data_IF_850070572701
#
_entry.id   IF_850070572701
#
_cell.length_a   1.000
_cell.length_b   1.000
_cell.length_c   1.000
_cell.angle_alpha   90.00
_cell.angle_beta   90.00
_cell.angle_gamma   90.00
#
_symmetry.space_group_name_H-M   'P 1'
#
loop_
_entity.id
_entity.type
_entity.pdbx_description
1 polymer ?
#
# COMPACT_ATOMS: atom_id res chain seq x y z
N UNK A 1 2.68 18.22 20.93
CA UNK A 1 2.76 17.60 19.50
C UNK A 1 2.31 15.91 20.27
N UNK A 2 2.03 15.45 19.28
CA UNK A 2 1.51 14.13 19.26
C UNK A 2 2.90 13.59 18.14
N UNK A 3 3.77 12.99 18.74
CA UNK A 3 5.01 12.39 17.38
C UNK A 3 4.29 12.03 16.28
N UNK A 4 4.99 12.07 14.78
CA UNK A 4 4.39 11.10 14.26
C UNK A 4 4.29 10.02 14.32
N UNK A 5 3.64 8.51 14.03
CA UNK A 5 3.77 7.28 14.22
C UNK A 5 4.68 7.00 13.27
N UNK A 6 6.09 6.55 13.18
CA UNK A 6 6.61 5.94 11.91
C UNK A 6 6.38 5.00 11.90
N UNK A 7 6.90 4.17 10.60
CA UNK A 7 6.42 2.54 10.16
C UNK A 7 7.28 1.87 10.92
N UNK A 8 6.78 0.74 11.36
CA UNK A 8 7.56 -0.36 11.76
C UNK A 8 7.07 -2.00 10.90
N UNK A 9 8.82 -1.64 10.19
CA UNK A 9 9.17 -2.79 9.36
C UNK A 9 9.05 -4.32 9.94
N UNK A 10 8.43 -4.23 11.14
CA UNK A 10 8.65 -5.55 11.72
C UNK A 10 7.05 -5.83 12.06
N UNK A 11 6.40 -5.02 11.99
CA UNK A 11 4.57 -5.15 12.15
C UNK A 11 4.09 -4.56 10.77
N UNK A 12 4.02 -4.81 9.84
CA UNK A 12 3.23 -3.85 8.74
C UNK A 12 2.78 -5.05 7.73
N UNK A 13 2.10 -4.62 6.84
CA UNK A 13 1.76 -4.97 5.89
C UNK A 13 2.77 -6.00 5.13
N UNK A 14 3.97 -5.72 4.73
CA UNK A 14 5.15 -6.66 4.23
C UNK A 14 5.47 -7.42 4.57
N UNK A 15 5.39 -7.79 6.25
CA UNK A 15 5.63 -9.05 6.98
C UNK A 15 4.69 -10.15 7.11
N UNK A 16 2.54 -9.88 6.39
CA UNK A 16 2.17 -10.28 5.95
C UNK A 16 2.80 -11.14 4.67
N UNK A 17 3.35 -10.45 3.75
CA UNK A 17 3.39 -11.32 2.59
C UNK A 17 4.83 -12.11 2.81
N UNK A 18 5.76 -11.77 3.74
CA UNK A 18 6.82 -12.28 4.00
C UNK A 18 6.49 -13.26 4.34
N UNK A 19 5.67 -13.45 5.43
CA UNK A 19 4.98 -15.01 6.44
C UNK A 19 4.02 -15.87 5.50
N UNK A 20 3.77 -15.36 4.02
CA UNK A 20 3.23 -16.61 3.00
C UNK A 20 4.27 -16.64 2.32
N UNK A 21 5.17 -16.16 2.01
CA UNK A 21 6.72 -16.09 1.16
C UNK A 21 7.05 -17.88 1.75
N UNK A 22 7.61 -17.11 2.79
CA UNK A 22 8.54 -18.43 3.84
C UNK A 22 7.60 -19.42 4.09
N UNK A 23 5.75 -19.53 3.73
CA UNK A 23 5.29 -20.49 4.44
C UNK A 23 5.33 -21.63 3.33
N UNK A 24 5.51 -20.88 2.08
CA UNK A 24 5.20 -21.53 0.75
C UNK A 24 6.63 -21.92 0.08
N UNK A 25 8.12 -21.85 0.99
CA UNK A 25 8.78 -21.68 0.48
C UNK A 25 9.91 -21.02 -0.38
N UNK A 26 9.01 -20.24 -0.66
CA UNK A 26 9.53 -19.09 -1.37
C UNK A 26 10.56 -18.09 -0.70
N UNK A 27 11.74 -17.47 -1.55
CA UNK A 27 12.47 -16.70 -0.93
C UNK A 27 11.79 -15.56 -0.45
N UNK A 28 12.58 -15.09 1.20
CA UNK A 28 12.23 -14.03 1.62
C UNK A 28 13.09 -13.44 2.61
N UNK A 29 13.48 -11.73 2.19
CA UNK A 29 14.73 -11.19 2.50
C UNK A 29 14.29 -10.35 3.87
N UNK A 30 12.52 -10.39 4.09
CA UNK A 30 12.25 -9.29 5.36
C UNK A 30 11.93 -10.63 6.72
N UNK A 31 11.79 -9.44 7.35
CA UNK A 31 10.94 -10.32 8.69
C UNK A 31 9.66 -10.63 8.79
N UNK A 32 9.20 -12.18 8.69
CA UNK A 32 7.80 -12.34 8.81
C UNK A 32 7.17 -12.03 10.16
N UNK A 33 5.85 -11.90 10.14
CA UNK A 33 4.63 -11.65 11.18
C UNK A 33 4.01 -12.48 12.27
N UNK A 34 5.12 -12.32 13.31
CA UNK A 34 4.92 -13.58 14.67
C UNK A 34 3.57 -14.49 14.62
N UNK A 35 2.20 -13.13 14.50
CA UNK A 35 1.19 -13.79 14.66
C UNK A 35 0.49 -14.49 13.64
N UNK A 36 0.78 -14.25 11.66
CA UNK A 36 0.36 -14.68 10.72
C UNK A 36 1.33 -15.99 10.87
N UNK A 37 2.50 -16.08 11.26
CA UNK A 37 3.57 -17.32 11.15
C UNK A 37 2.35 -18.47 12.60
N UNK A 38 2.04 -17.81 13.55
CA UNK A 38 1.36 -18.63 14.59
C UNK A 38 0.28 -19.24 13.93
N UNK A 39 -0.39 -18.43 13.27
CA UNK A 39 -1.85 -18.71 12.72
C UNK A 39 -1.88 -19.91 11.08
N UNK A 40 -0.66 -19.64 10.38
CA UNK A 40 0.02 -20.69 9.86
C UNK A 40 0.64 -22.03 10.28
N UNK A 41 1.02 -21.70 11.66
CA UNK A 41 1.22 -22.87 11.68
C UNK A 41 0.48 -24.08 12.64
N UNK A 42 -0.44 -23.37 12.75
CA UNK A 42 -1.48 -24.58 13.49
C UNK A 42 -1.65 -25.41 12.83
N UNK A 43 -2.54 -25.15 11.41
CA UNK A 43 -2.21 -26.74 10.62
C UNK A 43 -2.15 -26.38 9.19
N UNK A 44 -2.39 -27.23 8.15
CA UNK A 44 -1.80 -27.42 6.89
C UNK A 44 -3.34 -27.09 6.33
N UNK A 45 -3.36 -25.84 5.91
CA UNK A 45 -4.55 -25.09 5.26
C UNK A 45 -4.74 -25.19 3.75
N UNK A 46 -5.56 -25.74 3.41
CA UNK A 46 -5.85 -25.76 1.70
C UNK A 46 -5.76 -24.56 1.01
N UNK A 47 -6.36 -23.44 1.82
CA UNK A 47 -6.01 -22.30 1.49
C UNK A 47 -5.73 -21.33 1.92
N UNK A 48 -5.13 -20.36 1.57
CA UNK A 48 -4.51 -19.09 2.40
C UNK A 48 -5.42 -18.07 1.32
N UNK A 49 -6.00 -17.37 2.00
CA UNK A 49 -6.59 -15.82 1.32
C UNK A 49 -6.51 -15.03 2.07
N UNK A 50 -5.32 -13.56 1.10
CA UNK A 50 -5.36 -12.67 1.95
C UNK A 50 -6.32 -10.92 1.42
N UNK A 51 -6.98 -10.76 2.29
CA UNK A 51 -8.40 -9.73 1.73
C UNK A 51 -7.53 -8.55 1.78
N UNK A 52 -7.46 -7.75 0.94
CA UNK A 52 -6.75 -6.18 1.19
C UNK A 52 -7.96 -5.43 0.75
N UNK A 53 -8.34 -4.50 1.68
CA UNK A 53 -9.64 -3.56 1.39
C UNK A 53 -8.68 -2.17 1.50
N UNK A 54 -8.74 -1.40 0.66
CA UNK A 54 -7.77 -0.13 0.46
C UNK A 54 -8.55 1.41 1.66
N UNK A 55 -7.95 1.52 2.48
CA UNK A 55 -8.21 2.57 3.26
C UNK A 55 -8.94 2.24 4.78
N UNK A 56 -9.75 0.86 4.23
CA UNK A 56 -10.00 0.31 5.94
C UNK A 56 -9.18 -0.24 7.45
N UNK A 57 -8.63 1.05 7.54
CA UNK A 57 -7.16 0.91 8.53
C UNK A 57 -8.42 1.06 9.93
N UNK A 58 -7.53 1.15 11.05
CA UNK A 58 -8.28 0.79 12.48
C UNK A 58 -9.47 1.90 13.29
N UNK A 59 -8.90 3.19 12.41
CA UNK A 59 -9.64 4.49 12.78
C UNK A 59 -10.78 4.37 12.06
N UNK A 60 -11.24 3.66 10.93
CA UNK A 60 -12.09 3.51 9.97
C UNK A 60 -13.31 2.50 10.23
N UNK A 61 -12.35 1.02 11.03
CA UNK A 61 -13.18 0.39 11.76
C UNK A 61 -13.64 0.64 12.76
N UNK A 62 -12.71 1.36 14.14
CA UNK A 62 -13.58 2.34 14.95
C UNK A 62 -14.71 2.74 15.37
N UNK A 63 -14.68 3.67 14.10
CA UNK A 63 -15.98 4.65 14.16
C UNK A 63 -17.34 4.46 13.29
N UNK A 64 -16.96 3.20 12.40
CA UNK A 64 -18.21 2.78 11.54
C UNK A 64 -18.37 0.80 12.10
N UNK A 65 -17.65 0.79 12.83
CA UNK A 65 -17.98 -0.77 13.46
C UNK A 65 -18.46 -1.20 14.56
N UNK A 66 -19.26 -1.57 15.41
CA UNK A 66 -19.64 -2.28 16.54
C UNK A 66 -18.57 -3.10 17.14
N UNK A 67 -18.17 -2.84 18.67
CA UNK A 67 -17.02 -3.79 18.89
C UNK A 67 -17.44 -5.42 19.15
N UNK A 68 -19.09 -5.82 18.43
CA UNK A 68 -19.21 -6.73 18.53
C UNK A 68 -18.97 -7.51 16.72
N UNK A 69 -18.94 -6.75 16.13
CA UNK A 69 -19.03 -6.96 14.78
C UNK A 69 -17.55 -8.14 14.73
N UNK A 70 -17.78 -8.39 13.46
CA UNK A 70 -16.91 -9.60 12.70
C UNK A 70 -15.26 -9.45 12.91
N UNK A 71 -15.44 -8.27 12.22
CA UNK A 71 -13.60 -7.68 12.18
C UNK A 71 -13.40 -7.55 13.37
N UNK A 72 -14.19 -6.08 14.22
CA UNK A 72 -13.95 -5.91 15.27
C UNK A 72 -13.17 -7.02 16.16
N UNK A 73 -14.02 -8.43 16.58
CA UNK A 73 -13.75 -9.57 16.91
C UNK A 73 -12.61 -9.93 16.91
N UNK A 74 -12.63 -10.23 15.65
CA UNK A 74 -11.25 -11.49 15.08
C UNK A 74 -9.70 -9.78 14.94
N UNK A 75 -9.84 -8.93 15.09
CA UNK A 75 -8.55 -8.34 15.17
C UNK A 75 -7.39 -8.69 15.94
N UNK A 76 -6.42 -9.31 15.25
CA UNK A 76 -5.03 -10.03 15.81
C UNK A 76 -4.16 -9.19 16.21
N UNK A 77 -3.97 -7.89 15.58
CA UNK A 77 -3.25 -7.08 15.89
C UNK A 77 -2.86 -5.62 14.86
N UNK A 78 -3.11 -4.67 15.76
CA UNK A 78 -2.81 -3.37 14.70
C UNK A 78 -1.88 -3.51 14.49
N UNK A 79 -1.78 -2.81 13.30
CA UNK A 79 0.03 -3.05 12.45
C UNK A 79 0.42 -1.33 12.16
N UNK A 80 1.38 -1.26 11.99
CA UNK A 80 1.73 0.19 10.64
C UNK A 80 1.69 -0.18 9.36
N UNK A 81 1.08 1.15 8.46
CA UNK A 81 1.43 0.71 7.17
C UNK A 81 2.75 1.33 6.89
N UNK A 82 3.41 1.07 5.99
CA UNK A 82 4.58 0.95 5.47
C UNK A 82 4.74 2.83 4.71
N UNK A 83 6.22 3.50 4.43
CA UNK A 83 6.37 4.69 4.57
C UNK A 83 6.53 4.71 2.60
N UNK A 84 6.10 5.64 1.83
CA UNK A 84 4.84 6.61 2.50
C UNK A 84 3.60 5.18 3.21
N UNK A 85 2.77 6.03 3.55
CA UNK A 85 1.31 4.90 4.20
C UNK A 85 0.35 6.00 2.65
N UNK A 86 0.41 5.08 1.64
CA UNK A 86 -0.16 5.26 0.58
C UNK A 86 -0.45 3.99 -0.18
N UNK A 87 -1.36 3.43 -0.85
CA UNK A 87 -1.86 2.59 -2.08
C UNK A 87 -0.74 2.11 -2.65
N UNK A 88 -0.19 2.69 -3.39
CA UNK A 88 0.59 2.82 -4.22
C UNK A 88 2.01 1.87 -3.29
N UNK A 89 2.65 2.40 -2.47
CA UNK A 89 3.88 1.68 -1.60
C UNK A 89 3.14 0.52 -1.03
N UNK A 90 2.50 1.07 -0.23
CA UNK A 90 1.72 -0.11 0.84
C UNK A 90 1.53 -1.55 -0.13
N UNK A 91 -0.07 -1.26 -1.00
CA UNK A 91 -0.05 -2.45 -1.90
C UNK A 91 1.11 -3.36 -2.45
N UNK A 92 1.76 -2.51 -3.24
CA UNK A 92 3.35 -2.93 -3.64
C UNK A 92 4.31 -3.87 -2.93
N UNK A 93 4.03 -3.09 -1.67
CA UNK A 93 5.06 -4.15 -0.53
C UNK A 93 4.37 -5.59 -0.15
N UNK A 94 2.91 -5.05 -0.11
CA UNK A 94 2.30 -6.68 0.04
C UNK A 94 2.42 -7.46 -1.08
N UNK A 95 2.28 -7.07 -2.29
CA UNK A 95 2.10 -7.71 -3.38
C UNK A 95 3.58 -8.01 -4.21
N UNK A 96 4.51 -7.70 -3.73
CA UNK A 96 6.15 -8.20 -4.12
C UNK A 96 6.81 -8.67 -2.54
N UNK A 97 6.11 -8.29 -1.42
CA UNK A 97 7.46 -8.98 -0.08
C UNK A 97 8.65 -8.36 -0.47
N UNK A 98 8.46 -6.73 -1.16
CA UNK A 98 9.54 -6.12 -0.95
C UNK A 98 9.45 -5.03 -0.43
N UNK A 99 10.06 -3.98 0.35
CA UNK A 99 10.31 -2.62 1.04
C UNK A 99 9.99 -1.62 0.04
N UNK A 100 9.71 -0.35 0.18
CA UNK A 100 9.69 1.21 -0.47
C UNK A 100 10.96 1.20 -1.02
N UNK A 101 12.07 1.22 -0.39
CA UNK A 101 13.28 1.63 -0.87
C UNK A 101 14.19 0.45 -1.97
N UNK A 102 13.32 -1.06 -1.85
CA UNK A 102 13.59 -1.49 -3.06
C UNK A 102 12.52 -1.99 -4.40
N UNK A 103 11.30 -2.13 -4.17
CA UNK A 103 10.64 -1.72 -5.12
C UNK A 103 10.73 -0.54 -5.96
N UNK A 104 10.60 0.78 -5.41
CA UNK A 104 10.65 2.13 -5.80
C UNK A 104 9.32 2.78 -5.99
N UNK A 105 7.69 2.30 -5.67
CA UNK A 105 7.05 2.65 -6.09
C UNK A 105 6.53 3.53 -4.65
N UNK A 106 6.31 4.77 -4.86
CA UNK A 106 6.31 5.51 -3.81
C UNK A 106 5.42 5.93 -3.25
N UNK A 107 4.37 6.71 -4.17
CA UNK A 107 3.15 7.27 -4.41
C UNK A 107 2.47 7.40 -5.81
N UNK A 108 1.27 8.18 -5.61
CA UNK A 108 0.35 8.06 -6.95
C UNK A 108 1.14 8.92 -8.06
N UNK A 109 1.80 10.32 -7.71
CA UNK A 109 2.44 11.09 -9.25
C UNK A 109 4.14 10.65 -8.65
N UNK A 110 4.18 10.04 -9.83
CA UNK A 110 5.80 9.89 -9.38
C UNK A 110 7.08 10.34 -10.89
N UNK A 111 8.29 11.36 -10.02
CA UNK A 111 8.89 11.32 -12.04
C UNK A 111 9.39 10.64 -12.24
N UNK A 112 9.67 10.19 -13.43
CA UNK A 112 10.59 9.20 -14.41
C UNK A 112 11.66 10.00 -15.40
N UNK A 113 12.93 10.46 -14.73
CA UNK A 113 14.30 11.02 -15.28
C UNK A 113 14.21 10.64 -17.03
N UNK A 114 14.04 9.17 -17.10
CA UNK A 114 14.65 8.16 -17.76
C UNK A 114 13.85 8.87 -19.09
N UNK A 115 12.29 9.93 -18.90
CA UNK A 115 11.57 10.45 -19.82
C UNK A 115 11.02 11.87 -19.56
N UNK A 116 11.73 12.73 -18.63
CA UNK A 116 11.67 13.94 -17.67
C UNK A 116 9.71 14.13 -17.97
N UNK A 117 9.15 13.26 -17.07
CA UNK A 117 7.67 12.79 -17.03
C UNK A 117 7.43 12.97 -15.70
N UNK A 118 6.21 13.42 -15.10
CA UNK A 118 5.67 13.30 -13.82
C UNK A 118 4.18 12.30 -14.39
N UNK A 119 4.16 11.01 -13.58
CA UNK A 119 3.49 10.24 -14.30
C UNK A 119 2.47 9.78 -12.78
N UNK A 120 1.01 9.43 -13.03
CA UNK A 120 0.37 8.89 -12.47
C UNK A 120 -0.14 7.50 -12.37
N UNK A 121 1.16 6.96 -11.64
CA UNK A 121 1.47 5.31 -12.15
C UNK A 121 0.35 4.45 -11.96
N UNK A 122 -0.77 4.36 -11.66
CA UNK A 122 -1.84 3.62 -11.59
C UNK A 122 -2.56 3.60 -12.63
N UNK A 123 -2.78 5.03 -13.41
CA UNK A 123 -4.09 5.42 -14.41
C UNK A 123 -3.20 5.56 -15.61
N UNK A 124 -1.53 5.64 -15.34
CA UNK A 124 -0.91 5.86 -16.37
C UNK A 124 -0.75 7.39 -17.10
N UNK A 125 -1.26 7.99 -15.97
CA UNK A 125 -1.43 9.77 -17.41
C UNK A 125 -0.01 10.20 -16.89
N UNK A 126 0.24 11.33 -17.77
CA UNK A 126 1.25 12.17 -17.51
C UNK A 126 0.06 13.21 -16.40
N UNK A 127 1.01 13.67 -15.31
CA UNK A 127 0.24 14.11 -14.14
C UNK A 127 0.04 16.14 -14.37
N UNK A 128 0.79 16.76 -15.22
CA UNK A 128 0.86 17.52 -15.49
C UNK A 128 -0.11 18.16 -16.63
N UNK A 129 -0.70 17.18 -17.61
CA UNK A 129 -1.47 16.80 -18.89
C UNK A 129 -2.51 16.82 -18.67
N UNK A 130 -2.85 15.52 -17.62
CA UNK A 130 -4.17 14.73 -17.75
C UNK A 130 -4.04 13.17 -18.96
N UNK A 131 -2.82 13.26 -19.83
CA UNK A 131 -3.07 13.33 -21.58
C UNK A 131 -2.91 11.77 -21.08
N UNK A 132 -3.20 10.20 -21.72
CA UNK A 132 -2.31 8.99 -21.22
C UNK A 132 -0.67 9.15 -21.81
N UNK A 133 0.00 8.37 -20.71
CA UNK A 133 1.45 7.68 -21.61
C UNK A 133 1.82 7.31 -22.73
N UNK A 134 0.60 6.91 -23.47
CA UNK A 134 0.88 5.54 -24.34
C UNK A 134 1.59 4.64 -23.81
N UNK A 135 1.90 3.69 -25.42
CA UNK A 135 2.55 2.51 -24.77
C UNK A 135 1.42 1.14 -24.32
N UNK A 136 2.22 -0.16 -24.90
CA UNK A 136 1.46 -1.31 -24.21
C UNK A 136 1.62 -1.60 -22.39
N UNK A 137 2.71 -1.07 -22.25
CA UNK A 137 2.98 -1.37 -20.55
C UNK A 137 3.03 0.41 -20.28
N UNK A 138 2.60 -0.24 -19.05
CA UNK A 138 2.89 1.28 -18.35
C UNK A 138 3.85 1.88 -18.00
N UNK A 139 4.64 2.88 -17.81
CA UNK A 139 5.90 4.03 -17.03
C UNK A 139 6.54 3.36 -16.06
N UNK A 140 5.47 2.88 -14.93
CA UNK A 140 5.70 2.31 -14.04
C UNK A 140 6.51 0.83 -13.63
N UNK A 141 5.76 -0.03 -14.48
CA UNK A 141 5.96 -1.36 -15.12
C UNK A 141 7.71 -1.97 -15.47
N UNK A 142 7.70 -0.76 -16.70
CA UNK A 142 8.47 -0.36 -17.37
C UNK A 142 9.78 -0.04 -16.74
N UNK A 143 10.14 0.58 -16.02
CA UNK A 143 11.17 1.49 -15.41
C UNK A 143 10.94 0.75 -13.70
N UNK A 144 10.23 0.55 -13.14
CA UNK A 144 10.51 -0.12 -11.89
C UNK A 144 9.42 -1.63 -11.98
N UNK A 145 9.81 -2.72 -12.79
CA UNK A 145 9.42 -4.08 -12.60
C UNK A 145 9.38 -4.43 -11.37
N UNK A 146 8.74 -5.34 -10.61
CA UNK A 146 8.78 -6.53 -9.33
C UNK A 146 8.38 -7.53 -10.24
N UNK A 147 8.64 -8.44 -9.35
CA UNK A 147 7.88 -9.72 -9.20
C UNK A 147 7.03 -9.84 -8.41
N UNK A 148 5.62 -10.15 -8.34
CA UNK A 148 4.34 -9.99 -7.59
C UNK A 148 5.31 -11.63 -7.10
N UNK A 149 4.05 -11.51 -5.93
CA UNK A 149 4.16 -12.64 -4.74
C UNK A 149 3.78 -13.91 -5.27
N UNK A 150 2.39 -13.79 -5.78
CA UNK A 150 1.92 -14.54 -6.94
C UNK A 150 2.91 -15.56 -7.96
N UNK A 151 3.56 -14.28 -8.26
CA UNK A 151 4.43 -15.03 -9.62
C UNK A 151 5.79 -15.92 -8.88
N UNK A 152 6.22 -15.13 -7.45
CA UNK A 152 6.90 -16.00 -6.55
C UNK A 152 6.37 -17.41 -5.71
N UNK A 153 5.26 -17.27 -5.46
CA UNK A 153 4.86 -18.54 -5.20
C UNK A 153 4.23 -19.57 -6.26
N UNK A 154 4.43 -19.39 -7.51
CA UNK A 154 3.76 -20.64 -8.74
C UNK A 154 4.83 -20.85 -8.89
N UNK A 155 6.42 -19.54 -8.89
CA UNK A 155 7.18 -20.88 -9.09
C UNK A 155 8.30 -21.77 -8.24
N UNK A 156 7.22 -22.08 -6.98
CA UNK A 156 7.45 -22.97 -5.80
C UNK A 156 7.26 -24.22 -6.49
N UNK A 157 6.36 -24.31 -7.40
CA UNK A 157 5.39 -25.44 -7.60
C UNK A 157 4.33 -25.96 -6.38
N UNK A 158 4.32 -25.46 -5.47
CA UNK A 158 3.52 -25.81 -4.41
C UNK A 158 2.23 -25.79 -3.81
N UNK A 159 1.87 -24.16 -4.96
CA UNK A 159 0.90 -23.70 -4.34
C UNK A 159 0.17 -23.15 -6.00
N UNK A 160 -1.15 -23.10 -6.21
CA UNK A 160 -1.38 -22.01 -6.84
C UNK A 160 -2.40 -20.29 -6.79
N UNK A 161 -1.24 -19.54 -6.44
CA UNK A 161 -1.30 -18.50 -6.67
C UNK A 161 -1.66 -17.13 -7.48
N UNK A 162 -2.78 -17.04 -6.70
CA UNK A 162 -4.37 -15.91 -7.84
C UNK A 162 -4.53 -14.52 -7.26
N UNK A 163 -4.23 -13.30 -8.17
CA UNK A 163 -4.86 -12.17 -8.01
C UNK A 163 -5.95 -11.57 -8.11
N UNK A 164 -7.05 -11.61 -7.45
CA UNK A 164 -8.59 -11.11 -7.41
C UNK A 164 -8.41 -9.69 -7.27
N UNK A 165 -8.57 -8.62 -8.25
CA UNK A 165 -8.61 -7.77 -8.34
C UNK A 165 -8.93 -6.85 -9.51
N UNK A 166 -9.32 -5.59 -10.22
CA UNK A 166 -9.63 -5.04 -11.24
C UNK A 166 -8.70 -4.86 -12.09
N UNK A 167 -7.33 -5.37 -11.36
CA UNK A 167 -6.25 -5.16 -12.49
C UNK A 167 -5.42 -6.55 -12.22
N UNK A 168 -5.45 -7.18 -11.52
CA UNK A 168 -5.02 -8.22 -11.38
C UNK A 168 -5.33 -9.95 -12.80
N UNK A 169 -5.22 -10.89 -12.38
CA UNK A 169 -5.00 -12.46 -13.38
C UNK A 169 -6.52 -12.54 -13.08
N UNK A 170 -7.13 -12.17 -12.22
CA UNK A 170 -8.87 -12.88 -12.29
C UNK A 170 -9.24 -11.13 -11.89
N UNK A 171 -9.94 -10.56 -13.16
CA UNK A 171 -10.30 -9.46 -13.32
C UNK A 171 -11.85 -9.24 -12.53
N UNK A 172 -12.32 -8.30 -11.70
CA UNK A 172 -13.53 -8.20 -11.31
C UNK A 172 -13.54 -6.82 -11.30
N UNK A 173 -15.22 -6.21 -11.07
CA UNK A 173 -15.65 -4.78 -11.29
C UNK A 173 -17.03 -4.52 -10.14
N UNK A 174 -17.06 -5.78 -9.38
CA UNK A 174 -17.83 -5.81 -7.79
C UNK A 174 -17.13 -6.27 -6.63
N UNK A 175 -17.43 -6.20 -5.62
CA UNK A 175 -17.32 -6.78 -4.37
C UNK A 175 -18.03 -7.86 -4.58
N UNK A 176 -18.91 -8.20 -5.08
CA UNK A 176 -19.73 -9.60 -5.22
C UNK A 176 -19.07 -10.68 -5.96
N UNK A 177 -18.15 -9.81 -7.11
CA UNK A 177 -17.34 -10.67 -7.64
C UNK A 177 -16.13 -11.27 -6.99
N UNK A 178 -15.36 -10.01 -6.58
CA UNK A 178 -14.48 -10.37 -5.53
C UNK A 178 -14.48 -11.81 -4.64
N UNK A 179 -15.68 -12.09 -3.93
CA UNK A 179 -16.26 -12.96 -3.12
C UNK A 179 -16.36 -13.84 -3.92
N UNK A 180 -17.30 -14.32 -4.79
CA UNK A 180 -17.30 -15.14 -5.21
C UNK A 180 -16.13 -15.75 -6.21
N UNK A 181 -15.29 -15.14 -7.22
CA UNK A 181 -13.81 -15.52 -7.73
C UNK A 181 -13.15 -16.00 -6.72
N UNK A 182 -12.96 -15.83 -5.45
CA UNK A 182 -12.23 -16.01 -4.50
C UNK A 182 -12.91 -17.63 -3.93
N UNK A 183 -13.88 -17.77 -3.61
CA UNK A 183 -14.63 -19.04 -3.42
C UNK A 183 -14.39 -19.99 -4.51
N UNK A 184 -14.78 -19.76 -5.45
CA UNK A 184 -14.62 -20.23 -6.76
C UNK A 184 -13.13 -20.97 -6.80
N UNK A 185 -11.93 -20.08 -6.66
CA UNK A 185 -10.38 -20.33 -6.86
C UNK A 185 -9.97 -21.30 -5.18
N UNK A 186 -10.75 -20.92 -4.31
CA UNK A 186 -10.62 -22.14 -3.06
C UNK A 186 -11.21 -23.51 -2.98
N UNK A 187 -12.40 -23.07 -4.22
CA UNK A 187 -12.87 -24.39 -3.94
C UNK A 187 -12.06 -25.69 -5.45
N UNK A 188 -11.25 -25.14 -5.81
CA UNK A 188 -10.39 -26.00 -6.63
C UNK A 188 -9.50 -26.89 -6.04
N UNK A 189 -9.14 -27.84 -6.30
CA UNK A 189 -8.09 -29.49 -6.27
C UNK A 189 -6.77 -28.35 -5.74
N UNK A 190 -6.02 -29.05 -4.68
CA UNK A 190 -5.01 -28.51 -4.74
C UNK A 190 -4.97 -27.38 -3.94
N UNK A 191 -3.32 -26.72 -3.23
CA UNK A 191 -3.47 -25.78 -1.93
C UNK A 191 -3.55 -24.40 -2.78
N UNK A 192 -4.11 -23.78 -2.57
CA UNK A 192 -4.11 -21.95 -2.97
C UNK A 192 -3.96 -20.98 -2.08
N UNK A 193 -3.11 -20.32 -3.07
CA UNK A 193 -3.13 -18.68 -2.45
C UNK A 193 -4.21 -17.31 -2.85
N UNK A 194 -5.26 -17.11 -2.19
CA UNK A 194 -5.58 -16.01 -3.29
C UNK A 194 -5.27 -14.58 -2.56
N UNK A 195 -4.94 -13.96 -3.55
CA UNK A 195 -4.55 -12.60 -3.19
C UNK A 195 -6.03 -11.35 -3.35
N UNK A 196 -6.28 -11.05 -2.58
CA UNK A 196 -7.79 -10.19 -3.09
C UNK A 196 -7.59 -8.60 -2.68
N UNK A 197 -8.20 -7.51 -3.83
CA UNK A 197 -7.84 -5.81 -3.16
C UNK A 197 -8.54 -5.56 -3.89
N UNK A 198 -9.59 -4.95 -2.80
CA UNK A 198 -10.82 -3.95 -3.18
C UNK A 198 -10.65 -2.09 -2.93
N UNK A 199 -10.46 -1.62 -4.03
CA UNK A 199 -10.50 0.12 -3.97
C UNK A 199 -11.69 0.68 -2.69
N UNK A 200 -12.24 0.18 -2.33
CA UNK A 200 -13.19 0.80 -1.25
C UNK A 200 -12.65 0.34 0.28
N UNK A 201 -12.86 1.28 0.99
CA UNK A 201 -13.63 2.44 1.06
C UNK A 201 -12.83 3.56 1.12
N UNK A 202 -11.49 3.41 0.54
CA UNK A 202 -10.53 4.05 0.64
C UNK A 202 -10.80 5.76 -0.77
N UNK A 203 -11.38 5.18 -1.92
CA UNK A 203 -12.09 6.00 -3.10
C UNK A 203 -13.39 7.01 -2.13
N UNK A 204 -14.00 6.21 -1.50
CA UNK A 204 -15.35 6.89 -1.50
C UNK A 204 -15.25 8.05 -0.22
N UNK A 205 -13.73 7.74 0.70
CA UNK A 205 -13.49 8.40 1.96
C UNK A 205 -12.81 9.88 0.85
N UNK A 206 -11.93 9.53 0.15
CA UNK A 206 -11.09 10.77 -0.46
C UNK A 206 -12.40 11.77 -1.07
N UNK A 207 -13.37 11.29 -1.81
CA UNK A 207 -14.67 11.80 -2.64
C UNK A 207 -15.66 12.64 -1.44
N UNK A 208 -15.61 11.73 -0.33
CA UNK A 208 -17.00 12.66 0.25
C UNK A 208 -16.43 12.18 2.49
N UNK A 209 -15.35 12.30 2.44
CA UNK A 209 -15.06 12.24 3.66
C UNK A 209 -14.92 10.76 4.41
N UNK A 210 -14.45 10.99 5.82
CA UNK A 210 -13.95 9.76 6.43
C UNK A 210 -15.76 8.90 7.00
N UNK A 211 -16.29 9.63 7.25
CA UNK A 211 -17.54 9.22 8.15
C UNK A 211 -18.92 8.94 7.06
N UNK A 212 -18.81 8.93 5.61
CA UNK A 212 -19.51 8.93 4.62
C UNK A 212 -19.60 6.99 4.55
N UNK A 213 -18.52 6.44 5.17
CA UNK A 213 -18.63 4.69 4.35
C UNK A 213 -19.09 4.03 5.78
N UNK A 214 -19.88 4.54 6.33
CA UNK A 214 -20.42 3.44 7.29
C UNK A 214 -21.08 2.02 6.78
N UNK A 215 -22.40 2.27 6.08
CA UNK A 215 -23.26 1.36 5.58
C UNK A 215 -22.26 0.19 4.43
N UNK A 216 -20.98 0.77 3.83
CA UNK A 216 -19.93 0.12 2.77
C UNK A 216 -19.76 -0.50 3.99
N UNK A 217 -18.94 0.18 5.05
CA UNK A 217 -17.99 -1.01 5.92
C UNK A 217 -18.81 -1.94 6.92
N UNK A 218 -19.99 -1.79 7.06
CA UNK A 218 -21.01 -2.96 7.75
C UNK A 218 -20.75 -3.87 6.61
N UNK A 219 -21.23 -4.24 5.22
CA UNK A 219 -21.46 -4.39 4.21
C UNK A 219 -20.27 -5.44 4.13
N UNK A 220 -18.46 -4.96 3.92
CA UNK A 220 -17.70 -5.44 4.35
C UNK A 220 -17.30 -6.51 5.17
N UNK A 221 -17.69 -6.23 6.49
CA UNK A 221 -17.88 -7.14 7.82
C UNK A 221 -18.90 -8.17 7.55
N UNK A 222 -20.11 -8.09 6.68
CA UNK A 222 -21.05 -9.05 6.74
C UNK A 222 -20.71 -9.89 5.97
N UNK A 223 -19.82 -9.46 4.62
CA UNK A 223 -19.65 -10.07 3.56
C UNK A 223 -18.19 -11.22 4.07
N UNK A 224 -17.19 -10.83 4.73
CA UNK A 224 -16.32 -11.54 5.09
C UNK A 224 -16.75 -12.41 6.26
N UNK A 225 -17.74 -12.35 7.26
CA UNK A 225 -17.83 -13.21 7.71
C UNK A 225 -18.61 -14.45 7.25
N UNK A 226 -19.71 -13.74 6.03
CA UNK A 226 -20.41 -15.05 5.23
C UNK A 226 -19.09 -16.02 4.38
N UNK A 227 -18.34 -15.45 4.09
CA UNK A 227 -17.41 -15.84 3.36
C UNK A 227 -16.26 -16.74 4.04
N UNK A 228 -15.85 -16.31 5.45
CA UNK A 228 -15.40 -17.55 6.18
C UNK A 228 -16.12 -18.49 6.53
N UNK A 229 -17.53 -18.00 6.78
CA UNK A 229 -18.54 -19.13 6.99
C UNK A 229 -18.18 -20.40 5.89
N UNK A 230 -18.28 -19.94 4.97
CA UNK A 230 -18.94 -20.77 3.78
C UNK A 230 -17.23 -21.40 3.25
N UNK A 231 -16.31 -21.00 3.52
CA UNK A 231 -15.19 -21.94 2.99
C UNK A 231 -14.74 -22.83 4.53
N UNK A 232 -15.11 -22.76 5.38
CA UNK A 232 -14.99 -23.72 6.41
C UNK A 232 -13.26 -23.83 6.96
N UNK A 233 -12.81 -24.94 7.85
CA UNK A 233 -11.77 -24.77 8.30
C UNK A 233 -10.67 -24.92 7.77
N UNK A 234 -10.61 -25.39 6.38
CA UNK A 234 -9.38 -25.39 5.69
C UNK A 234 -8.91 -24.28 4.70
N UNK A 235 -9.68 -23.45 5.14
CA UNK A 235 -9.23 -21.93 4.80
C UNK A 235 -8.86 -20.82 5.94
N UNK A 236 -7.80 -20.42 5.98
CA UNK A 236 -7.04 -19.31 6.69
C UNK A 236 -7.17 -17.79 5.91
N UNK A 237 -8.00 -17.34 6.39
CA UNK A 237 -8.54 -16.15 5.84
C UNK A 237 -7.92 -15.20 6.39
N UNK A 238 -6.58 -13.67 6.20
CA UNK A 238 -6.24 -12.77 6.52
C UNK A 238 -6.90 -11.54 6.21
N UNK A 239 -7.44 -11.08 6.65
CA UNK A 239 -7.75 -9.75 6.56
C UNK A 239 -6.95 -8.46 6.96
N UNK A 240 -6.80 -7.24 6.17
CA UNK A 240 -5.62 -6.29 6.36
C UNK A 240 -6.44 -5.36 5.10
N UNK A 241 -5.72 -3.58 5.68
CA UNK A 241 -5.58 -2.94 4.99
C UNK A 241 -4.48 -2.28 4.68
N UNK A 242 -4.26 -1.48 3.64
CA UNK A 242 -2.99 -0.82 2.97
C UNK A 242 -2.65 0.17 3.95
N UNK A 243 -3.57 1.30 4.56
CA UNK A 243 -3.47 1.99 5.21
C UNK A 243 -4.81 2.81 5.91
N UNK A 244 -4.66 3.49 6.76
CA UNK A 244 -6.03 4.67 7.27
C UNK A 244 -5.89 5.82 6.36
N UNK A 245 -7.33 6.30 6.58
CA UNK A 245 -7.62 8.03 6.37
C UNK A 245 -8.33 8.74 6.99
N UNK A 246 -8.10 9.92 7.70
CA UNK A 246 -8.37 10.87 8.01
C UNK A 246 -8.37 12.05 7.36
N UNK A 247 -9.61 12.90 7.78
CA UNK A 247 -9.61 14.24 7.67
C UNK A 247 -8.81 15.17 7.89
N UNK A 248 -8.41 15.90 7.03
CA UNK A 248 -7.91 17.04 7.38
C UNK A 248 -7.52 17.99 6.27
N UNK A 249 -6.87 19.59 6.76
CA UNK A 249 -6.85 20.37 6.25
C UNK A 249 -5.36 20.76 4.78
N UNK A 250 -6.18 21.08 3.57
CA UNK A 250 -4.93 21.00 2.98
C UNK A 250 -4.40 22.32 2.83
N UNK A 251 -3.09 22.21 2.86
CA UNK A 251 -2.20 23.15 2.47
C UNK A 251 -1.44 23.06 0.86
N UNK A 252 -1.70 23.98 0.32
CA UNK A 252 -0.96 23.73 -1.35
C UNK A 252 0.12 24.62 -1.40
N UNK A 253 1.10 23.96 -2.24
CA UNK A 253 2.31 24.46 -2.82
C UNK A 253 2.21 25.92 -3.33
N UNK A 254 1.26 26.20 -4.16
CA UNK A 254 1.11 27.28 -5.01
C UNK A 254 1.09 28.92 -4.46
N UNK A 255 0.01 28.32 -2.94
CA UNK A 255 0.31 29.59 -2.12
C UNK A 255 1.37 29.82 -1.24
N UNK A 256 2.51 29.36 -1.75
CA UNK A 256 4.02 29.73 -1.30
C UNK A 256 5.10 29.78 -2.15
N UNK A 257 4.71 31.21 -3.40
CA UNK A 257 5.57 31.28 -4.56
C UNK A 257 7.10 31.32 -4.46
N UNK A 258 7.69 31.53 -3.43
CA UNK A 258 9.06 31.53 -2.43
C UNK A 258 9.82 30.16 -2.70
N UNK A 259 8.66 29.21 -1.94
CA UNK A 259 9.12 28.00 -1.46
C UNK A 259 9.40 27.31 -3.23
N UNK A 260 7.92 27.64 -4.42
CA UNK A 260 8.13 27.16 -5.28
C UNK A 260 9.07 27.60 -5.99
N UNK A 261 9.56 28.73 -6.44
CA UNK A 261 10.69 29.03 -6.81
C UNK A 261 12.04 28.43 -6.77
N UNK A 262 11.93 27.55 -5.63
CA UNK A 262 12.96 26.83 -5.16
C UNK A 262 13.15 25.63 -5.96
N UNK A 263 12.14 25.09 -6.14
CA UNK A 263 11.59 23.75 -6.86
C UNK A 263 12.04 23.33 -8.09
N UNK A 264 12.73 22.67 -8.48
CA UNK A 264 13.01 22.23 -10.33
C UNK A 264 11.93 21.84 -11.00
N UNK A 265 10.68 21.65 -10.50
CA UNK A 265 9.38 21.08 -11.06
C UNK A 265 8.59 20.93 -9.77
N UNK A 266 7.39 20.65 -9.68
CA UNK A 266 6.36 20.45 -8.58
C UNK A 266 6.78 19.33 -7.66
N UNK A 267 6.21 19.34 -6.26
CA UNK A 267 6.35 18.31 -5.46
C UNK A 267 5.67 16.72 -6.54
N UNK A 268 6.20 15.66 -5.61
CA UNK A 268 5.39 14.38 -6.41
C UNK A 268 5.95 13.78 -4.71
N UNK A 269 5.13 12.30 -5.49
CA UNK A 269 5.01 10.63 -4.49
C UNK A 269 3.40 11.26 -3.84
N UNK A 270 3.42 11.63 -3.03
CA UNK A 270 1.95 12.45 -2.14
C UNK A 270 2.14 13.30 -1.49
N UNK A 271 0.71 13.67 -1.57
CA UNK A 271 0.26 15.25 -0.62
C UNK A 271 1.04 15.25 0.73
N UNK A 272 0.54 13.67 1.30
CA UNK A 272 1.22 13.70 3.16
C UNK A 272 2.59 13.22 3.08
N UNK A 273 3.43 12.78 2.08
CA UNK A 273 4.78 11.95 1.97
C UNK A 273 5.12 12.93 0.41
N UNK A 274 5.30 14.32 0.83
CA UNK A 274 5.56 14.78 -0.37
C UNK A 274 7.27 15.05 -0.95
N UNK A 275 7.89 14.17 -1.81
CA UNK A 275 9.04 14.78 -2.63
C UNK A 275 9.19 16.26 -2.75
N UNK A 276 10.55 16.57 -2.62
CA UNK A 276 11.04 17.93 -3.29
C UNK A 276 11.86 17.82 -4.39
N UNK A 277 12.23 18.04 -5.24
CA UNK A 277 13.25 18.61 -6.19
C UNK A 277 14.10 19.82 -6.00
N UNK A 278 15.08 20.26 -4.69
CA UNK A 278 15.38 21.40 -4.96
C UNK A 278 16.71 21.92 -5.48
N UNK A 279 16.37 23.22 -6.16
CA UNK A 279 17.59 23.40 -6.95
C UNK A 279 18.90 23.56 -6.28
N UNK A 280 19.67 23.44 -7.16
CA UNK A 280 21.27 23.79 -6.13
C UNK A 280 21.32 24.75 -5.26
N UNK A 281 21.23 26.52 -5.63
CA UNK A 281 21.33 27.85 -5.20
C UNK A 281 20.43 27.79 -3.94
N UNK A 282 19.32 26.91 -4.22
CA UNK A 282 18.40 26.99 -2.49
C UNK A 282 18.83 26.05 -1.40
N UNK A 283 19.18 25.02 -2.06
CA UNK A 283 19.44 23.82 -0.54
C UNK A 283 19.93 24.24 0.40
N UNK A 284 20.65 25.12 0.64
CA UNK A 284 20.65 26.10 2.31
C UNK A 284 19.55 26.39 3.21
N UNK A 285 19.22 27.39 1.92
CA UNK A 285 17.83 28.33 2.76
C UNK A 285 16.35 27.20 2.42
N UNK A 286 16.45 26.34 1.83
CA UNK A 286 15.50 25.29 1.69
C UNK A 286 14.85 25.13 3.08
N UNK A 287 15.02 24.46 3.93
CA UNK A 287 14.36 24.49 5.02
C UNK A 287 13.91 25.71 5.86
N UNK A 288 14.36 26.95 5.51
CA UNK A 288 14.01 28.19 6.56
C UNK A 288 12.42 28.37 5.46
N UNK A 289 12.77 28.17 3.94
CA UNK A 289 11.61 28.40 3.16
C UNK A 289 10.62 27.29 3.85
N UNK A 290 10.40 26.36 3.73
CA UNK A 290 9.59 25.32 4.50
C UNK A 290 9.23 25.38 5.59
N UNK A 291 10.33 25.93 6.91
CA UNK A 291 9.47 26.60 7.95
C UNK A 291 8.47 27.78 8.05
N UNK A 292 8.71 28.60 7.15
CA UNK A 292 8.04 29.84 6.78
C UNK A 292 6.80 29.46 6.19
N UNK A 293 6.84 28.57 5.28
CA UNK A 293 5.47 27.77 4.64
C UNK A 293 4.54 27.34 5.58
N UNK A 294 5.04 26.07 6.37
CA UNK A 294 4.27 24.84 6.98
C UNK A 294 4.68 25.08 8.37
N UNK A 295 5.51 25.41 9.16
CA UNK A 295 5.94 25.24 10.54
C UNK A 295 6.63 24.44 10.63
N UNK A 296 6.95 24.37 12.05
CA UNK A 296 6.98 23.16 12.31
C UNK A 296 6.28 21.99 13.19
N UNK A 297 5.14 22.23 13.41
CA UNK A 297 4.18 21.86 14.14
C UNK A 297 3.77 20.69 13.81
N UNK A 298 3.26 20.67 12.15
CA UNK A 298 2.48 19.41 11.23
C UNK A 298 3.39 19.17 10.34
N UNK A 299 4.77 19.91 10.56
CA UNK A 299 4.97 18.79 9.10
C UNK A 299 6.85 18.85 9.56
N UNK A 300 7.34 17.51 9.28
CA UNK A 300 8.21 17.08 9.21
C UNK A 300 9.18 17.28 7.56
N UNK A 301 9.92 18.18 7.57
CA UNK A 301 11.17 18.39 6.50
C UNK A 301 12.89 17.04 6.95
N UNK A 302 13.04 15.93 5.93
CA UNK A 302 13.80 15.25 6.50
C UNK A 302 14.62 15.21 4.70
N UNK A 303 15.97 14.90 4.72
CA UNK A 303 16.60 14.58 3.76
C UNK A 303 16.53 13.76 3.54
N UNK A 304 16.43 13.18 2.07
CA UNK A 304 16.59 12.12 1.44
C UNK A 304 17.53 10.71 1.84
N UNK A 305 18.61 11.48 2.32
CA UNK A 305 20.07 10.63 2.94
C UNK A 305 19.62 10.28 4.62
N UNK A 306 18.40 10.87 4.86
CA UNK A 306 18.34 10.91 6.59
C UNK A 306 17.29 10.42 6.36
N UNK A 307 15.87 10.36 5.52
CA UNK A 307 15.02 9.27 5.05
C UNK A 307 15.48 7.67 5.20
N UNK A 308 16.18 7.55 4.26
CA UNK A 308 16.82 6.36 4.07
C UNK A 308 17.82 5.68 5.48
N UNK A 309 18.42 6.62 5.99
CA UNK A 309 19.24 6.11 7.12
C UNK A 309 18.50 6.08 8.58
N UNK A 310 17.26 6.50 8.44
CA UNK A 310 16.04 5.91 9.64
C UNK A 310 15.63 5.03 8.84
N UNK A 311 15.58 4.63 7.63
CA UNK A 311 14.78 3.43 7.65
C UNK A 311 13.32 3.62 7.58
N UNK A 312 13.15 4.88 6.91
CA UNK A 312 11.76 5.18 6.81
C UNK A 312 10.84 4.36 5.60
N UNK A 313 11.62 4.03 4.15
CA UNK A 313 11.40 3.42 3.24
C UNK A 313 11.67 1.83 3.30
N UNK A 314 11.93 1.35 4.92
CA UNK A 314 12.43 0.35 4.88
C UNK A 314 13.67 -0.69 4.84
N UNK A 315 14.10 -1.30 5.21
CA UNK A 315 15.08 -2.56 5.23
C UNK A 315 15.00 -3.19 3.50
N UNK A 316 16.31 -3.93 3.48
CA UNK A 316 16.91 -4.58 1.92
C UNK A 316 17.98 -3.85 1.62
N UNK A 317 17.59 -4.43 0.18
CA UNK A 317 19.06 -3.43 -1.09
C UNK A 317 18.17 -2.84 -1.55
N UNK A 318 18.71 -1.23 -1.22
CA UNK A 318 17.39 0.24 -1.89
C UNK A 318 17.68 -0.44 -3.70
N UNK A 319 17.14 0.43 -4.04
CA UNK A 319 17.32 0.28 -5.65
C UNK A 319 18.53 1.58 -5.61
N UNK A 320 19.03 1.27 -7.23
CA UNK A 320 20.41 2.01 -7.41
C UNK A 320 20.08 3.77 -7.74
N UNK A 321 18.50 3.81 -8.03
CA UNK A 321 18.49 4.71 -8.50
C UNK A 321 17.54 5.54 -7.61
N UNK A 322 17.31 4.98 -6.19
CA UNK A 322 16.34 5.82 -4.96
C UNK A 322 16.39 7.06 -4.84
N UNK A 323 17.56 7.28 -4.81
CA UNK A 323 17.93 8.99 -4.50
C UNK A 323 17.48 9.90 -5.32
N UNK A 324 17.05 9.39 -6.61
CA UNK A 324 16.59 10.35 -7.84
C UNK A 324 15.18 10.09 -7.83
N UNK A 325 14.52 9.14 -6.97
CA UNK A 325 13.20 9.24 -7.57
C UNK A 325 12.43 9.81 -5.47
N UNK A 326 13.28 10.12 -4.63
CA UNK A 326 12.72 11.16 -3.72
C UNK A 326 13.46 11.66 -3.73
#
# INVERSE_FOLDING_TARGET
>A
MNKPVLPDYTNCGLNIASSVLRHFGAPCAHPTHPDVDALLGRKQYKNIVVMLFDGLGMATIADHLPKDSFLTSHIARQMTAVFPSTTVAATTSIESGDSPCEHGWLGWSMYFYQIDRMVDVFVNLDSWTGKPMGGDVRVIDQYRPYRNICQRLNATGNVSAHIVSRFGSNRIQTLDEMFDTAAALCSAPGRRYVYTYWGEPDHTMHDQGVMAVGDMVRDIDDRVRSFCQAMGEDTLVLVTADHGLLDCECRYTCDYPELEQALTRPFHIEARAAGFYVKPEYREVFPQLFDAAFGHDDFWLVSTDAALSMGLLGGGTPRADIREII
#
